data_IF_838586421480
#
_entry.id   IF_838586421480
#
_cell.length_a   1.000
_cell.length_b   1.000
_cell.length_c   1.000
_cell.angle_alpha   90.00
_cell.angle_beta   90.00
_cell.angle_gamma   90.00
#
_symmetry.space_group_name_H-M   'P 1'
#
loop_
_entity.id
_entity.type
_entity.pdbx_description
1 polymer ?
#
# COMPACT_ATOMS: atom_id res chain seq x y z
N UNK A 1 36.19 -40.61 29.41
CA UNK A 1 35.25 -40.07 29.29
C UNK A 1 35.90 -38.84 28.80
N UNK A 2 35.83 -39.05 27.57
CA UNK A 2 36.46 -37.96 26.23
C UNK A 2 35.17 -36.80 25.95
N UNK A 3 36.26 -35.51 26.18
CA UNK A 3 35.33 -34.71 25.77
C UNK A 3 35.60 -34.13 23.91
N UNK A 4 35.29 -34.63 23.21
CA UNK A 4 35.77 -33.82 21.92
C UNK A 4 35.42 -32.48 21.78
N UNK A 5 36.09 -31.33 21.22
CA UNK A 5 36.05 -30.14 21.24
C UNK A 5 35.45 -30.16 19.51
N UNK A 6 34.51 -30.00 18.98
CA UNK A 6 34.10 -29.52 17.87
C UNK A 6 35.00 -28.15 17.74
N UNK A 7 36.14 -27.57 16.77
CA UNK A 7 36.17 -26.69 16.38
C UNK A 7 35.85 -26.24 14.90
N UNK A 8 35.05 -25.17 14.58
CA UNK A 8 34.40 -24.89 13.44
C UNK A 8 35.10 -23.95 13.21
N UNK A 9 35.98 -24.59 12.22
CA UNK A 9 36.99 -23.51 11.42
C UNK A 9 36.55 -22.90 9.68
N UNK A 10 35.66 -21.26 10.72
CA UNK A 10 35.37 -20.56 9.20
C UNK A 10 36.31 -20.02 8.26
N UNK A 11 36.44 -20.67 7.28
CA UNK A 11 37.63 -20.14 5.95
C UNK A 11 36.82 -19.05 5.83
N UNK A 12 36.98 -17.15 5.92
CA UNK A 12 37.24 -16.66 5.06
C UNK A 12 38.02 -16.52 3.60
N UNK A 13 37.27 -16.76 3.11
CA UNK A 13 37.08 -16.62 1.51
C UNK A 13 37.17 -15.19 0.96
N UNK A 14 38.63 -14.86 0.60
CA UNK A 14 38.44 -13.27 0.12
C UNK A 14 37.56 -12.39 -0.83
N UNK A 15 36.70 -11.33 -0.45
CA UNK A 15 36.09 -10.98 -1.39
C UNK A 15 37.39 -9.78 -1.71
N UNK A 16 37.55 -9.94 -3.04
CA UNK A 16 38.62 -8.46 -3.50
C UNK A 16 37.36 -7.28 -3.47
N UNK A 17 37.53 -6.29 -2.86
CA UNK A 17 37.03 -5.17 -3.11
C UNK A 17 37.46 -4.04 -4.32
N UNK A 18 36.68 -4.53 -5.20
CA UNK A 18 37.20 -3.70 -6.45
C UNK A 18 36.77 -2.29 -6.15
N UNK A 19 37.36 -1.27 -6.02
CA UNK A 19 37.43 0.08 -5.85
C UNK A 19 37.06 1.12 -6.87
N UNK A 20 35.31 1.48 -7.44
CA UNK A 20 34.79 1.87 -8.19
C UNK A 20 35.02 3.17 -8.02
N UNK A 21 36.24 3.38 -8.81
CA UNK A 21 36.71 5.20 -8.94
C UNK A 21 35.65 6.06 -9.73
N UNK A 22 34.82 6.71 -9.31
CA UNK A 22 34.07 7.52 -10.27
C UNK A 22 35.13 9.16 -10.84
N UNK A 23 35.07 8.74 -11.74
CA UNK A 23 36.05 9.98 -12.30
C UNK A 23 35.02 11.10 -12.48
N UNK A 24 35.01 11.85 -11.63
CA UNK A 24 33.89 13.45 -12.05
C UNK A 24 35.13 14.12 -13.15
N UNK A 25 33.87 14.01 -13.94
CA UNK A 25 35.23 14.90 -15.12
C UNK A 25 34.31 16.23 -15.52
N UNK A 26 34.91 17.20 -14.96
CA UNK A 26 34.90 18.66 -14.67
C UNK A 26 34.48 19.06 -16.30
N UNK A 27 33.41 18.91 -17.13
CA UNK A 27 33.44 19.95 -18.40
C UNK A 27 32.73 21.42 -17.91
N UNK A 28 33.84 22.26 -17.53
CA UNK A 28 33.66 23.83 -17.58
C UNK A 28 33.41 23.90 -19.03
N UNK A 29 32.80 24.71 -19.71
CA UNK A 29 32.52 25.96 -20.57
C UNK A 29 31.40 26.52 -21.29
N UNK A 30 31.27 27.71 -20.82
CA UNK A 30 30.75 28.62 -21.45
C UNK A 30 29.38 28.84 -21.85
N UNK A 31 29.07 29.98 -20.79
CA UNK A 31 27.76 30.96 -21.05
C UNK A 31 28.06 31.77 -22.20
N UNK A 32 26.74 32.23 -22.94
CA UNK A 32 26.76 33.23 -23.48
C UNK A 32 25.43 33.90 -23.13
N UNK A 33 25.03 34.58 -22.57
CA UNK A 33 24.39 35.91 -22.39
C UNK A 33 23.28 36.01 -23.68
N UNK A 34 22.15 35.72 -23.67
CA UNK A 34 20.86 36.51 -24.41
C UNK A 34 20.06 37.22 -23.78
N UNK A 35 19.88 38.18 -23.17
CA UNK A 35 18.58 38.92 -22.87
C UNK A 35 18.00 39.73 -24.34
N UNK A 36 16.90 39.47 -25.03
CA UNK A 36 16.28 40.31 -25.47
C UNK A 36 14.92 40.10 -24.72
N UNK A 37 14.10 41.15 -24.43
CA UNK A 37 12.84 41.44 -23.93
C UNK A 37 11.98 41.23 -25.08
N UNK A 38 10.46 40.94 -24.83
CA UNK A 38 8.81 41.31 -25.60
C UNK A 38 8.36 41.25 -24.61
N UNK A 39 7.78 42.55 -24.11
CA UNK A 39 6.70 42.80 -23.75
C UNK A 39 5.78 42.91 -24.42
N UNK A 40 4.38 42.69 -24.63
CA UNK A 40 3.03 43.39 -24.84
C UNK A 40 2.44 42.51 -25.87
N UNK A 41 1.44 41.37 -25.47
CA UNK A 41 -0.19 42.84 -25.24
C UNK A 41 -1.10 41.82 -24.62
N UNK A 42 -2.03 42.46 -24.35
CA UNK A 42 -3.35 42.30 -23.68
C UNK A 42 -4.58 42.22 -24.81
N UNK A 43 -5.19 41.91 -25.30
CA UNK A 43 -6.16 41.58 -25.98
C UNK A 43 -7.20 40.92 -25.57
N UNK A 44 -8.59 41.26 -25.17
CA UNK A 44 -9.38 40.95 -24.53
C UNK A 44 -10.60 40.32 -25.50
N UNK A 45 -10.40 39.61 -26.37
CA UNK A 45 -11.73 39.04 -26.81
C UNK A 45 -12.87 38.29 -26.11
N UNK A 46 -14.21 38.38 -26.22
CA UNK A 46 -14.96 37.36 -25.29
C UNK A 46 -15.57 36.99 -26.49
N UNK A 47 -15.18 35.70 -26.53
CA UNK A 47 -15.94 34.27 -27.22
C UNK A 47 -17.04 33.64 -26.52
N UNK A 48 -18.32 33.98 -26.76
CA UNK A 48 -19.01 32.93 -26.26
C UNK A 48 -18.92 31.48 -26.89
N UNK A 49 -19.55 30.60 -25.71
CA UNK A 49 -19.92 29.28 -25.85
C UNK A 49 -19.56 28.21 -26.42
N UNK A 50 -18.80 27.40 -26.12
CA UNK A 50 -19.00 25.80 -26.48
C UNK A 50 -18.92 25.15 -25.43
N UNK A 51 -20.10 24.44 -24.50
CA UNK A 51 -20.11 23.71 -23.28
C UNK A 51 -19.40 22.09 -23.93
N UNK A 52 -18.05 21.79 -23.72
CA UNK A 52 -17.29 20.98 -23.46
C UNK A 52 -17.01 20.63 -22.70
N UNK A 53 -18.03 19.36 -22.00
CA UNK A 53 -17.93 18.66 -20.53
C UNK A 53 -15.89 18.32 -20.95
N UNK A 54 -15.49 19.13 -20.09
CA UNK A 54 -14.21 18.31 -19.28
C UNK A 54 -14.49 17.57 -18.49
N UNK A 55 -14.58 16.40 -18.67
CA UNK A 55 -14.84 14.67 -17.84
C UNK A 55 -12.66 14.89 -17.60
N UNK A 56 -12.72 16.34 -16.38
CA UNK A 56 -11.64 16.39 -15.55
C UNK A 56 -11.50 14.90 -14.75
N UNK A 57 -10.84 14.11 -15.78
CA UNK A 57 -10.11 12.84 -14.61
C UNK A 57 -9.84 12.78 -13.63
N UNK A 58 -10.20 13.06 -12.61
CA UNK A 58 -10.18 13.81 -11.08
C UNK A 58 -8.74 12.72 -10.02
N UNK A 59 -7.92 12.32 -10.74
CA UNK A 59 -7.10 11.23 -10.15
C UNK A 59 -7.11 11.79 -8.80
N UNK A 60 -8.14 10.99 -8.31
CA UNK A 60 -8.18 10.74 -6.53
C UNK A 60 -6.62 10.43 -5.78
N UNK A 61 -6.11 10.97 -5.82
CA UNK A 61 -4.80 10.77 -4.52
C UNK A 61 -5.14 9.57 -3.75
N UNK A 62 -3.99 8.73 -3.55
CA UNK A 62 -3.98 7.48 -2.88
C UNK A 62 -3.72 8.26 -1.35
N UNK A 63 -4.62 8.24 -0.36
CA UNK A 63 -5.08 8.37 1.14
C UNK A 63 -4.34 7.42 2.34
N UNK A 64 -4.25 6.06 1.46
CA UNK A 64 -3.94 4.97 2.26
C UNK A 64 -2.21 5.64 3.08
N UNK A 65 -2.68 5.08 4.67
CA UNK A 65 -1.49 5.23 5.06
C UNK A 65 -0.76 3.82 5.18
N UNK A 66 0.04 3.79 5.58
CA UNK A 66 1.02 2.26 5.75
C UNK A 66 1.92 2.27 6.79
N UNK A 67 2.16 1.05 7.33
CA UNK A 67 2.58 0.94 8.96
C UNK A 67 2.70 0.09 9.70
N UNK A 68 3.26 -0.72 10.77
CA UNK A 68 3.16 -1.45 11.45
C UNK A 68 2.37 -1.09 12.81
N UNK A 69 1.58 -2.52 12.86
CA UNK A 69 0.36 -1.88 14.24
C UNK A 69 1.53 -1.87 15.68
N UNK A 70 1.62 -1.01 16.20
CA UNK A 70 2.18 -1.24 17.76
C UNK A 70 1.52 -1.21 19.01
N UNK A 71 2.41 -1.60 20.15
CA UNK A 71 2.05 -2.31 21.01
C UNK A 71 0.96 -1.52 21.88
N UNK A 72 1.38 0.06 21.48
CA UNK A 72 -0.12 0.75 21.94
C UNK A 72 -1.68 0.38 21.39
N UNK A 73 -1.81 -0.30 20.32
CA UNK A 73 -3.12 -0.53 20.16
C UNK A 73 -3.85 -1.25 21.18
N UNK A 74 -4.80 -0.85 21.17
CA UNK A 74 -5.53 -0.88 22.51
C UNK A 74 -7.24 -1.35 21.42
N UNK A 75 -8.01 -1.58 22.45
CA UNK A 75 -9.66 -1.91 21.47
C UNK A 75 -10.67 -1.09 21.00
N UNK A 76 -10.18 0.21 21.12
CA UNK A 76 -10.54 1.80 20.71
C UNK A 76 -9.53 2.45 20.07
N UNK A 77 -8.17 2.20 20.11
CA UNK A 77 -7.19 2.82 19.09
C UNK A 77 -6.11 1.95 19.33
N UNK A 78 -5.89 2.51 17.52
CA UNK A 78 -4.55 1.95 16.56
C UNK A 78 -3.74 2.69 17.08
N UNK A 79 -2.49 2.19 17.02
CA UNK A 79 -1.08 2.80 17.09
C UNK A 79 -0.94 2.09 15.95
N UNK A 80 -0.30 3.21 15.35
CA UNK A 80 0.51 2.94 14.09
C UNK A 80 1.49 3.18 13.69
N UNK A 81 2.82 2.71 13.46
CA UNK A 81 4.40 3.36 13.26
C UNK A 81 4.18 3.29 11.64
N UNK A 82 4.60 4.57 11.19
CA UNK A 82 4.46 4.90 10.02
C UNK A 82 6.03 4.18 9.36
N UNK A 83 5.98 4.13 8.01
CA UNK A 83 7.36 3.73 7.75
C UNK A 83 8.20 4.77 7.65
N UNK A 84 7.97 5.95 7.84
CA UNK A 84 9.03 6.90 7.93
C UNK A 84 9.27 6.99 9.27
N UNK A 85 8.57 6.02 10.56
CA UNK A 85 8.91 5.87 11.87
C UNK A 85 8.16 7.00 13.29
N UNK A 86 7.13 7.55 12.14
CA UNK A 86 6.65 8.44 13.48
C UNK A 86 4.93 7.35 13.72
N UNK A 87 5.00 7.71 14.85
CA UNK A 87 4.03 7.28 15.84
C UNK A 87 2.75 7.61 15.61
N UNK A 88 1.49 7.21 15.19
CA UNK A 88 0.03 7.90 14.53
C UNK A 88 -0.71 7.03 15.77
N UNK A 89 -1.56 7.75 16.62
CA UNK A 89 -2.92 7.12 17.66
C UNK A 89 -3.78 7.42 16.82
N UNK A 90 -4.73 6.55 16.43
CA UNK A 90 -5.74 6.46 15.75
C UNK A 90 -7.22 5.87 16.75
N UNK A 91 -7.97 6.95 16.53
CA UNK A 91 -9.28 6.48 16.97
C UNK A 91 -9.97 5.31 16.14
N UNK A 92 -10.61 4.14 16.63
CA UNK A 92 -11.11 3.12 16.17
C UNK A 92 -12.80 3.03 16.14
N UNK A 93 -12.77 3.93 17.38
CA UNK A 93 -14.17 4.65 17.53
C UNK A 93 -14.63 6.22 17.79
N UNK A 94 -14.94 6.55 17.07
CA UNK A 94 -15.41 8.38 17.39
C UNK A 94 -16.04 8.56 18.23
N UNK A 95 -15.70 9.26 19.71
CA UNK A 95 -15.89 9.96 20.62
C UNK A 95 -17.79 9.80 20.83
N UNK A 96 -18.23 10.42 19.64
CA UNK A 96 -19.32 11.33 20.13
C UNK A 96 -20.36 10.57 19.26
N UNK A 97 -20.42 9.25 19.31
CA UNK A 97 -21.56 8.61 18.44
C UNK A 97 -21.85 7.33 19.78
N UNK A 98 -22.75 6.46 19.52
CA UNK A 98 -23.21 5.75 19.52
C UNK A 98 -23.95 4.74 18.39
N UNK A 99 -23.31 4.81 17.51
CA UNK A 99 -23.72 4.25 16.71
C UNK A 99 -22.47 3.24 16.20
N UNK A 100 -23.17 1.76 16.47
CA UNK A 100 -22.10 0.68 15.93
C UNK A 100 -21.64 1.10 14.86
N UNK A 101 -22.43 1.54 13.64
CA UNK A 101 -21.29 1.80 12.20
C UNK A 101 -20.24 2.62 11.65
N UNK A 102 -20.64 3.66 12.79
CA UNK A 102 -19.24 4.70 12.87
C UNK A 102 -17.80 3.92 13.10
N UNK A 103 -18.02 3.06 13.96
CA UNK A 103 -16.78 2.63 13.84
C UNK A 103 -15.65 1.74 12.88
N UNK A 104 -14.66 2.30 13.08
CA UNK A 104 -13.61 1.78 12.05
C UNK A 104 -13.87 -0.07 11.06
N UNK A 105 -13.95 -0.34 10.12
CA UNK A 105 -14.28 -1.55 9.37
C UNK A 105 -12.47 -1.96 9.50
N UNK A 106 -12.53 -3.21 10.22
CA UNK A 106 -11.19 -3.74 10.66
C UNK A 106 -10.84 -5.26 9.85
N UNK A 107 -10.55 -5.22 8.90
CA UNK A 107 -10.44 -6.87 8.19
C UNK A 107 -8.94 -7.51 8.14
N UNK A 108 -9.12 -8.18 9.18
CA UNK A 108 -8.07 -9.69 9.34
C UNK A 108 -7.40 -9.06 11.01
N UNK A 109 -8.28 -8.47 11.54
CA UNK A 109 -7.76 -8.39 13.48
C UNK A 109 -6.38 -7.08 13.36
N UNK A 110 -5.88 -7.22 14.43
CA UNK A 110 -5.08 -6.14 14.82
C UNK A 110 -3.86 -6.83 15.96
N UNK A 111 -2.66 -6.72 15.28
CA UNK A 111 -1.78 -7.87 16.14
C UNK A 111 -0.71 -7.01 16.15
N UNK A 112 0.27 -6.85 17.00
CA UNK A 112 1.60 -6.23 17.18
C UNK A 112 2.09 -6.98 16.33
N UNK A 113 2.98 -5.96 15.46
CA UNK A 113 3.84 -6.28 14.40
C UNK A 113 3.22 -6.64 12.99
N UNK A 114 1.80 -6.89 12.77
CA UNK A 114 1.52 -6.17 11.49
C UNK A 114 1.53 -5.48 10.53
N UNK A 115 2.04 -5.66 10.06
CA UNK A 115 1.76 -4.61 8.61
C UNK A 115 -0.07 -4.05 8.29
N UNK A 116 -0.12 -3.28 7.87
CA UNK A 116 -0.98 -2.21 7.90
C UNK A 116 -1.13 -1.24 6.83
N UNK A 117 -2.70 -1.40 6.15
CA UNK A 117 -2.91 0.02 5.61
C UNK A 117 -4.20 0.58 5.91
N UNK A 118 -4.64 1.33 6.20
CA UNK A 118 -5.48 2.47 7.04
C UNK A 118 -5.88 3.49 6.32
N UNK A 119 -6.98 3.65 6.24
CA UNK A 119 -7.97 5.20 5.60
C UNK A 119 -8.02 5.70 7.00
N UNK A 120 -7.87 7.23 7.04
CA UNK A 120 -7.84 7.78 8.07
C UNK A 120 -8.39 9.44 7.79
N UNK A 121 -9.20 9.64 8.86
CA UNK A 121 -10.23 11.23 8.56
C UNK A 121 -9.65 11.83 10.59
N UNK A 122 -9.66 13.62 9.97
CA UNK A 122 -9.12 14.16 10.78
C UNK A 122 -10.35 14.68 11.06
N UNK A 123 -10.82 14.39 12.67
CA UNK A 123 -11.73 14.80 13.28
C UNK A 123 -11.81 16.33 14.22
N UNK A 124 -12.43 17.13 14.78
CA UNK A 124 -12.06 18.16 16.12
C UNK A 124 -11.23 17.02 17.38
N UNK A 125 -11.69 15.53 17.35
CA UNK A 125 -11.02 15.58 18.37
C UNK A 125 -9.53 14.78 18.15
N UNK A 126 -9.74 14.91 16.81
CA UNK A 126 -8.14 14.38 16.65
C UNK A 126 -8.54 12.88 15.32
N UNK A 127 -7.53 12.15 14.75
CA UNK A 127 -7.28 11.70 14.01
C UNK A 127 -8.23 10.26 14.04
N UNK A 128 -9.40 9.74 12.86
CA UNK A 128 -9.72 8.39 13.40
C UNK A 128 -9.47 7.59 12.22
N UNK A 129 -9.53 6.22 12.12
CA UNK A 129 -9.96 5.31 11.39
C UNK A 129 -10.77 5.51 10.98
N UNK A 130 -11.11 4.91 9.44
CA UNK A 130 -12.20 4.58 8.83
C UNK A 130 -12.00 3.16 8.51
N UNK A 131 -10.93 3.00 8.13
CA UNK A 131 -10.81 1.49 7.53
C UNK A 131 -9.35 0.69 7.61
N UNK A 132 -9.26 -0.13 8.09
CA UNK A 132 -8.42 -1.02 8.17
C UNK A 132 -8.30 -2.34 7.56
N UNK A 133 -7.04 -2.01 7.14
CA UNK A 133 -6.31 -3.58 6.26
C UNK A 133 -5.28 -4.48 7.01
N UNK A 134 -5.24 -5.53 7.14
CA UNK A 134 -3.99 -6.26 8.08
C UNK A 134 -3.54 -7.37 6.52
N UNK A 135 -2.74 -6.32 6.36
CA UNK A 135 -1.58 -6.36 4.71
C UNK A 135 -1.02 -8.10 5.37
N UNK A 136 -0.54 -8.37 6.72
CA UNK A 136 -0.09 -9.82 7.10
C UNK A 136 -1.07 -10.90 6.93
N UNK A 137 -2.53 -10.51 7.66
CA UNK A 137 -3.11 -11.53 6.74
C UNK A 137 -4.14 -11.47 5.50
N UNK A 138 -3.46 -10.74 4.84
CA UNK A 138 -3.87 -10.93 3.52
C UNK A 138 -3.07 -11.52 2.81
N UNK A 139 -1.73 -11.62 2.77
CA UNK A 139 -0.75 -12.32 2.54
C UNK A 139 -0.79 -13.53 2.28
N UNK A 140 -0.21 -14.80 1.44
CA UNK A 140 -0.20 -16.42 1.33
C UNK A 140 -1.46 -16.72 0.64
N UNK A 141 -1.37 -17.83 0.01
CA UNK A 141 -1.97 -18.64 -0.60
C UNK A 141 -3.74 -18.78 -0.27
N UNK A 142 -4.41 -18.14 -1.44
CA UNK A 142 -5.91 -18.28 -1.22
C UNK A 142 -6.63 -19.40 -2.75
N UNK A 143 -7.33 -19.96 -1.97
CA UNK A 143 -8.16 -20.93 -2.83
C UNK A 143 -9.55 -20.92 -3.32
N UNK A 144 -10.25 -20.71 -4.90
CA UNK A 144 -11.43 -20.84 -4.84
C UNK A 144 -11.91 -22.49 -6.29
N UNK A 145 -12.99 -22.01 -6.68
CA UNK A 145 -13.34 -22.96 -7.10
C UNK A 145 -12.54 -22.70 -8.96
N UNK A 146 -12.55 -21.39 -8.75
CA UNK A 146 -12.32 -20.87 -10.03
C UNK A 146 -11.08 -20.15 -10.25
N UNK A 147 -10.19 -20.03 -9.10
CA UNK A 147 -9.02 -19.22 -9.80
C UNK A 147 -8.14 -19.34 -7.63
N UNK A 148 -6.68 -19.62 -8.07
CA UNK A 148 -5.93 -19.65 -7.00
C UNK A 148 -4.91 -19.03 -7.39
N UNK A 149 -4.67 -18.53 -5.97
CA UNK A 149 -3.55 -17.47 -6.17
C UNK A 149 -2.76 -17.58 -4.93
N UNK A 150 -1.57 -16.43 -5.07
CA UNK A 150 -0.92 -16.07 -3.54
C UNK A 150 -0.24 -14.76 -3.74
N UNK A 151 -0.78 -14.18 -2.71
CA UNK A 151 -0.56 -12.90 -2.51
C UNK A 151 0.69 -12.92 -1.61
N UNK A 152 2.01 -11.88 -2.24
CA UNK A 152 3.25 -12.19 -1.88
C UNK A 152 3.41 -10.77 -1.26
N UNK A 153 4.83 -10.53 -0.45
CA UNK A 153 5.39 -9.40 0.07
C UNK A 153 5.83 -8.59 -1.15
N UNK A 154 5.73 -6.95 -1.43
CA UNK A 154 6.60 -6.55 -2.12
C UNK A 154 5.27 -6.31 -3.67
N UNK A 155 3.85 -6.52 -2.97
CA UNK A 155 2.98 -6.42 -4.22
C UNK A 155 3.01 -7.28 -5.51
N UNK A 156 3.20 -8.43 -5.41
CA UNK A 156 3.21 -9.43 -6.29
C UNK A 156 2.26 -10.64 -6.17
N UNK A 157 1.47 -11.04 -7.15
CA UNK A 157 0.85 -12.47 -7.11
C UNK A 157 1.10 -13.54 -8.14
N UNK A 158 1.10 -14.28 -7.51
CA UNK A 158 1.51 -15.45 -8.50
C UNK A 158 0.40 -16.18 -8.58
N UNK A 159 -0.08 -16.64 -9.64
CA UNK A 159 -1.15 -17.77 -10.13
C UNK A 159 -0.87 -19.20 -10.21
N UNK A 160 -1.25 -20.36 -9.04
CA UNK A 160 -0.96 -21.49 -9.89
C UNK A 160 -1.54 -22.35 -10.91
N UNK A 161 -2.30 -21.82 -11.29
CA UNK A 161 -2.98 -22.11 -12.65
C UNK A 161 -2.62 -22.06 -13.72
N UNK A 162 -1.69 -23.27 -14.65
CA UNK A 162 -0.98 -22.28 -15.47
C UNK A 162 -1.94 -22.31 -16.58
N UNK A 163 -3.65 -22.82 -16.76
CA UNK A 163 -4.03 -22.23 -18.12
C UNK A 163 -5.36 -21.16 -17.66
N UNK A 164 -4.61 -20.18 -17.18
CA UNK A 164 -5.28 -18.99 -16.72
C UNK A 164 -5.23 -18.08 -17.75
N UNK A 165 -5.93 -17.47 -18.43
CA UNK A 165 -6.05 -16.72 -19.50
C UNK A 165 -5.49 -15.31 -18.90
N UNK A 166 -5.98 -14.70 -17.83
CA UNK A 166 -5.66 -13.31 -17.16
C UNK A 166 -5.42 -13.68 -15.62
N UNK A 167 -4.27 -14.13 -15.54
CA UNK A 167 -3.69 -13.99 -14.19
C UNK A 167 -3.33 -12.85 -13.64
N UNK A 168 -3.85 -12.81 -12.27
CA UNK A 168 -3.27 -11.61 -11.11
C UNK A 168 -1.74 -11.54 -11.32
N UNK A 169 -1.26 -10.89 -11.68
CA UNK A 169 0.53 -10.67 -11.24
C UNK A 169 0.91 -9.75 -10.43
N UNK A 170 -0.33 -8.48 -9.76
CA UNK A 170 0.36 -7.65 -8.86
C UNK A 170 -0.95 -7.44 -7.82
N UNK A 171 -0.77 -6.57 -6.72
CA UNK A 171 -1.42 -6.68 -5.50
C UNK A 171 -1.28 -4.95 -5.23
N UNK A 172 -2.04 -4.42 -4.94
CA UNK A 172 -1.96 -3.32 -3.88
C UNK A 172 -2.88 -2.98 -3.30
N UNK A 173 -2.84 -1.81 -1.91
CA UNK A 173 -4.62 -1.13 -1.42
C UNK A 173 -4.06 -0.06 -2.04
N UNK A 174 -5.35 0.78 -2.71
CA UNK A 174 -5.48 2.06 -2.66
C UNK A 174 -7.17 2.45 -2.63
N UNK A 175 -6.79 3.58 -1.92
CA UNK A 175 -7.72 4.27 -0.94
C UNK A 175 -8.91 2.81 -0.50
N UNK A 176 -8.52 2.12 0.51
CA UNK A 176 -9.04 1.05 1.11
C UNK A 176 -9.59 0.01 0.37
N UNK A 177 -9.07 -0.24 -1.31
CA UNK A 177 -9.55 -1.48 -1.69
C UNK A 177 -8.23 -2.25 -2.59
N UNK A 178 -9.03 -3.05 -2.83
CA UNK A 178 -7.52 -4.26 -2.79
C UNK A 178 -7.84 -4.10 -4.34
N UNK A 179 -6.46 -3.87 -5.01
CA UNK A 179 -6.58 -3.72 -6.57
C UNK A 179 -5.64 -5.12 -7.10
N UNK A 180 -6.14 -6.29 -7.75
CA UNK A 180 -5.33 -7.32 -8.39
C UNK A 180 -5.19 -7.35 -9.60
N UNK A 181 -4.39 -6.65 -10.16
CA UNK A 181 -3.91 -6.88 -11.80
C UNK A 181 -4.53 -5.53 -12.12
N UNK A 182 -5.59 -5.66 -12.58
CA UNK A 182 -6.18 -4.14 -13.32
C UNK A 182 -8.21 -4.24 -12.42
N UNK A 183 -7.80 -5.35 -11.70
CA UNK A 183 -9.35 -5.51 -10.93
C UNK A 183 -9.15 -4.59 -10.03
N UNK A 184 -10.05 -4.18 -9.48
CA UNK A 184 -10.42 -3.24 -8.10
C UNK A 184 -11.56 -3.91 -7.14
N UNK A 185 -11.28 -4.50 -5.87
CA UNK A 185 -12.35 -5.12 -5.07
C UNK A 185 -12.24 -4.08 -3.62
N UNK A 186 -13.52 -4.56 -3.20
CA UNK A 186 -13.71 -4.15 -2.22
C UNK A 186 -13.27 -5.65 -0.90
N UNK A 187 -12.53 -5.45 0.13
CA UNK A 187 -12.54 -6.59 1.06
C UNK A 187 -13.81 -6.14 1.81
N UNK A 188 -14.78 -7.64 1.48
CA UNK A 188 -16.37 -7.46 2.54
C UNK A 188 -15.72 -8.22 4.07
N UNK A 189 -14.80 -9.67 3.80
CA UNK A 189 -14.16 -9.77 4.87
C UNK A 189 -13.11 -10.34 4.56
N UNK A 190 -11.99 -10.15 5.52
CA UNK A 190 -10.87 -10.86 5.41
C UNK A 190 -10.80 -11.61 6.97
N UNK A 191 -10.47 -13.00 6.90
CA UNK A 191 -10.17 -14.09 8.25
C UNK A 191 -9.01 -14.77 8.31
N UNK A 192 -8.63 -15.03 9.32
CA UNK A 192 -7.53 -16.50 9.65
C UNK A 192 -7.43 -17.60 8.15
N UNK A 193 -9.05 -17.54 7.85
CA UNK A 193 -9.19 -18.79 6.77
C UNK A 193 -9.88 -18.10 5.31
N UNK A 194 -10.46 -17.64 5.49
CA UNK A 194 -11.43 -16.65 4.59
C UNK A 194 -11.34 -15.18 4.01
N UNK A 195 -11.37 -15.56 2.83
CA UNK A 195 -11.09 -14.02 1.96
C UNK A 195 -12.14 -13.33 1.36
N UNK A 196 -13.30 -12.77 1.77
CA UNK A 196 -14.45 -12.35 0.30
C UNK A 196 -13.91 -10.85 0.08
N UNK A 197 -13.81 -11.26 -1.40
CA UNK A 197 -13.54 -9.93 -1.65
C UNK A 197 -14.56 -9.82 -2.99
N UNK A 198 -15.54 -8.44 -3.37
CA UNK A 198 -16.73 -7.72 -4.18
C UNK A 198 -16.10 -6.89 -5.16
N UNK A 199 -16.26 -6.75 -6.11
CA UNK A 199 -16.60 -6.04 -7.25
C UNK A 199 -18.03 -5.85 -7.91
N UNK A 200 -17.98 -4.91 -8.74
CA UNK A 200 -19.16 -4.76 -10.01
C UNK A 200 -20.22 -6.30 -10.71
N UNK A 201 -18.78 -7.03 -11.01
CA UNK A 201 -19.27 -8.82 -11.40
C UNK A 201 -19.89 -9.63 -10.16
N UNK A 202 -19.71 -9.19 -8.84
CA UNK A 202 -20.31 -10.23 -7.61
C UNK A 202 -18.97 -10.01 -6.70
N UNK A 203 -19.73 -11.05 -5.69
CA UNK A 203 -18.50 -11.26 -4.72
C UNK A 203 -17.92 -12.87 -4.76
N UNK A 204 -16.30 -12.57 -4.48
CA UNK A 204 -15.80 -14.19 -4.59
C UNK A 204 -15.00 -14.59 -3.81
N UNK A 205 -15.13 -15.85 -3.33
CA UNK A 205 -14.81 -16.15 -1.89
C UNK A 205 -13.79 -17.15 -2.07
N UNK A 206 -12.88 -16.96 -1.20
CA UNK A 206 -11.80 -17.65 -0.81
C UNK A 206 -11.26 -18.69 0.27
N UNK A 207 -10.67 -19.20 0.12
CA UNK A 207 -10.07 -20.53 1.65
C UNK A 207 -8.75 -20.14 1.21
N UNK A 208 -8.12 -20.18 2.42
CA UNK A 208 -6.47 -20.08 2.97
C UNK A 208 -6.37 -21.63 2.84
N UNK A 209 -5.13 -21.58 2.06
CA UNK A 209 -4.41 -23.03 1.75
C UNK A 209 -3.53 -22.45 2.48
N UNK A 210 -3.39 -23.95 4.01
CA UNK A 210 -2.01 -24.03 4.56
C UNK A 210 -0.62 -24.83 3.91
#
# INVERSE_FOLDING_TARGET
>A
MDFSLFTFHFSLKHMDFSLFTFHFSLIKRALPLMLLSCLMACNGNKQKGSDADVNADTATTDSTLYGICGEGTAMHTLQLITLTGDTLNLSLLPDDTDDPDAAATVNGGLMCGDHLAVLATTTADGPVATKVINLTSLMGRWTSISRNFVIEEGGVVTSDVKAETHPYTSWKIYNGQLLLGRDTFNIVTLGPDSLAIENHNGIYLYKRQR
#
